data_IF_723702913171
#
_entry.id   IF_723702913171
#
_cell.length_a   1.000
_cell.length_b   1.000
_cell.length_c   1.000
_cell.angle_alpha   90.00
_cell.angle_beta   90.00
_cell.angle_gamma   90.00
#
_symmetry.space_group_name_H-M   'P 1'
#
loop_
_entity.id
_entity.type
_entity.pdbx_description
1 polymer ?
#
# COMPACT_ATOMS: atom_id res chain seq x y z
N UNK A 1 -7.76 59.78 -6.40
CA UNK A 1 -8.18 59.31 -4.72
C UNK A 1 -9.73 58.64 -4.37
N UNK A 2 -10.83 59.40 -4.92
CA UNK A 2 -11.99 59.13 -4.84
C UNK A 2 -12.42 57.59 -5.36
N UNK A 3 -12.05 56.78 -6.02
CA UNK A 3 -12.65 55.07 -6.31
C UNK A 3 -12.06 54.89 -5.10
N UNK A 4 -10.62 55.10 -4.46
CA UNK A 4 -10.67 53.71 -3.44
C UNK A 4 -11.64 53.81 -1.75
N UNK A 5 -12.14 55.07 -2.12
CA UNK A 5 -12.90 55.36 -0.64
C UNK A 5 -14.35 54.66 -0.41
N UNK A 6 -15.00 54.21 -1.89
CA UNK A 6 -16.03 53.82 -2.51
C UNK A 6 -15.88 52.19 -2.10
N UNK A 7 -15.01 51.74 -2.24
CA UNK A 7 -14.41 49.90 -1.60
C UNK A 7 -14.25 50.25 -0.34
N UNK A 8 -14.08 50.76 0.56
CA UNK A 8 -14.26 50.63 1.58
C UNK A 8 -15.17 51.13 2.83
N UNK A 9 -15.70 51.81 2.09
CA UNK A 9 -16.65 52.35 3.11
C UNK A 9 -18.29 50.97 3.21
N UNK A 10 -18.30 50.24 2.21
CA UNK A 10 -19.32 49.17 2.73
C UNK A 10 -18.83 48.37 3.45
N UNK A 11 -17.72 47.76 3.95
CA UNK A 11 -16.74 46.78 4.38
C UNK A 11 -16.86 47.23 6.28
N UNK A 12 -16.50 48.82 6.01
CA UNK A 12 -16.87 49.83 7.42
C UNK A 12 -17.57 49.50 8.27
N UNK A 13 -18.87 49.79 7.09
CA UNK A 13 -20.23 49.58 7.53
C UNK A 13 -20.83 48.18 8.15
N UNK A 14 -20.22 46.86 7.27
CA UNK A 14 -21.04 45.99 7.57
C UNK A 14 -19.86 45.18 9.21
N UNK A 15 -18.60 45.75 9.43
CA UNK A 15 -17.84 45.64 10.29
C UNK A 15 -18.54 46.38 11.57
N UNK A 16 -18.91 47.38 11.79
CA UNK A 16 -19.32 48.11 12.80
C UNK A 16 -20.95 47.61 13.24
N UNK A 17 -21.94 46.96 11.94
CA UNK A 17 -22.84 46.56 12.67
C UNK A 17 -22.84 44.91 13.14
N UNK A 18 -22.31 44.72 12.42
CA UNK A 18 -21.60 42.90 12.95
C UNK A 18 -21.03 42.87 14.78
N UNK A 19 -20.18 44.24 15.04
CA UNK A 19 -19.92 44.26 16.27
C UNK A 19 -20.81 44.73 17.20
N UNK A 20 -22.35 45.23 16.68
CA UNK A 20 -23.38 46.31 17.47
C UNK A 20 -24.00 44.84 17.74
N UNK A 21 -24.55 43.93 16.58
CA UNK A 21 -25.26 42.80 17.10
C UNK A 21 -24.41 41.28 18.04
N UNK A 22 -22.66 41.69 18.15
CA UNK A 22 -22.63 40.51 19.02
C UNK A 22 -22.24 41.20 20.63
N UNK A 23 -22.44 42.84 20.43
CA UNK A 23 -22.50 43.36 22.18
C UNK A 23 -23.65 43.34 22.63
N UNK A 24 -24.91 43.26 21.48
CA UNK A 24 -26.56 43.10 22.33
C UNK A 24 -26.90 41.72 22.43
N UNK A 25 -26.41 40.93 22.16
CA UNK A 25 -26.55 39.54 22.76
C UNK A 25 -27.20 39.24 24.06
N UNK A 26 -28.33 39.30 24.40
CA UNK A 26 -28.81 39.13 25.72
C UNK A 26 -27.71 37.65 26.08
N UNK A 27 -27.44 37.76 26.75
CA UNK A 27 -26.67 36.39 27.45
C UNK A 27 -28.11 35.74 28.21
N UNK A 28 -28.53 35.31 27.18
CA UNK A 28 -29.62 33.66 27.60
C UNK A 28 -28.83 33.04 28.80
N UNK A 29 -28.24 33.19 29.70
CA UNK A 29 -27.58 31.85 30.42
C UNK A 29 -28.44 30.78 30.63
N UNK A 30 -28.75 30.12 29.73
CA UNK A 30 -29.70 28.82 29.94
C UNK A 30 -28.77 27.99 31.36
N UNK A 31 -29.43 28.01 32.44
CA UNK A 31 -29.01 27.31 33.16
C UNK A 31 -29.26 25.40 32.89
N UNK A 32 -28.79 24.96 31.75
CA UNK A 32 -28.53 23.54 31.68
C UNK A 32 -27.62 22.83 32.97
N UNK A 33 -28.47 22.27 34.14
CA UNK A 33 -27.98 21.42 34.94
C UNK A 33 -27.45 20.39 33.74
N UNK A 34 -26.04 19.91 33.88
CA UNK A 34 -25.39 18.91 33.14
C UNK A 34 -25.91 17.40 33.66
N UNK A 35 -26.91 16.89 32.71
CA UNK A 35 -27.51 15.55 33.06
C UNK A 35 -26.05 15.02 33.16
N UNK A 36 -25.75 14.53 34.60
CA UNK A 36 -24.62 13.23 34.81
C UNK A 36 -25.22 11.89 33.99
N UNK A 37 -25.07 11.39 33.00
CA UNK A 37 -25.25 10.02 32.32
C UNK A 37 -24.06 9.66 32.84
N UNK A 38 -24.36 9.01 34.11
CA UNK A 38 -23.04 8.10 35.21
C UNK A 38 -23.15 6.71 34.07
N UNK A 39 -24.15 5.96 33.37
CA UNK A 39 -23.96 5.25 32.53
C UNK A 39 -23.27 5.16 30.92
N UNK A 40 -23.75 6.22 30.74
CA UNK A 40 -22.65 6.37 29.39
C UNK A 40 -21.36 6.46 29.81
N UNK A 41 -20.69 7.16 30.74
CA UNK A 41 -19.29 7.73 31.35
C UNK A 41 -18.87 6.03 31.56
N UNK A 42 -19.91 5.41 31.99
CA UNK A 42 -19.47 3.78 32.71
C UNK A 42 -19.34 3.35 31.37
N UNK A 43 -20.45 2.83 29.95
CA UNK A 43 -20.23 2.15 28.91
C UNK A 43 -19.03 2.77 28.13
N UNK A 44 -18.57 4.29 28.06
CA UNK A 44 -17.84 4.67 27.29
C UNK A 44 -16.38 4.11 28.02
N UNK A 45 -16.22 4.34 29.28
CA UNK A 45 -14.80 3.46 30.24
C UNK A 45 -14.73 2.65 29.47
N UNK A 46 -15.57 1.32 29.93
CA UNK A 46 -14.96 -0.37 29.71
C UNK A 46 -15.57 -0.48 28.17
N UNK A 47 -15.75 -0.18 27.53
CA UNK A 47 -16.59 -0.24 25.76
C UNK A 47 -14.80 0.50 25.31
N UNK A 48 -14.43 1.51 25.39
CA UNK A 48 -13.95 2.09 24.85
C UNK A 48 -12.30 1.28 25.44
N UNK A 49 -12.02 1.04 26.48
CA UNK A 49 -11.11 0.04 27.18
C UNK A 49 -11.35 -0.77 26.06
N UNK A 50 -12.05 -1.84 25.98
CA UNK A 50 -12.15 -2.76 25.07
C UNK A 50 -11.37 -2.69 23.59
N UNK A 51 -12.38 -1.65 22.51
CA UNK A 51 -11.74 -0.71 21.56
C UNK A 51 -10.48 -0.53 21.48
N UNK A 52 -10.37 0.27 22.45
CA UNK A 52 -8.81 0.70 22.52
C UNK A 52 -8.00 -0.44 22.39
N UNK A 53 -7.71 -1.14 22.97
CA UNK A 53 -7.39 -2.84 23.31
C UNK A 53 -7.22 -2.93 21.46
N UNK A 54 -7.98 -3.12 21.09
CA UNK A 54 -8.21 -3.69 19.41
C UNK A 54 -7.90 -2.57 18.41
N UNK A 55 -8.15 -1.40 18.54
CA UNK A 55 -7.42 -0.16 17.91
C UNK A 55 -5.78 -0.20 17.72
N UNK A 56 -5.18 -0.32 19.17
CA UNK A 56 -3.96 -0.33 19.07
C UNK A 56 -3.47 -1.85 18.14
N UNK A 57 -3.85 -2.53 18.12
CA UNK A 57 -3.44 -4.03 17.15
C UNK A 57 -3.30 -3.62 16.25
N UNK A 58 -4.72 -3.18 15.55
CA UNK A 58 -4.90 -2.47 14.45
C UNK A 58 -3.67 -1.38 13.80
N UNK A 59 -3.40 -0.35 14.46
CA UNK A 59 -2.35 0.85 14.63
C UNK A 59 -1.02 0.32 14.32
N UNK A 60 -0.68 -1.13 15.06
CA UNK A 60 0.66 -1.72 14.84
C UNK A 60 0.34 -2.15 13.44
N UNK A 61 -0.25 -3.23 13.08
CA UNK A 61 -0.45 -3.69 12.10
C UNK A 61 -0.45 -2.88 10.90
N UNK A 62 -0.86 -1.74 10.92
CA UNK A 62 -0.88 -1.15 9.98
C UNK A 62 0.43 0.19 9.87
N UNK A 63 1.28 0.18 10.59
CA UNK A 63 2.11 0.66 10.92
C UNK A 63 3.62 -1.00 10.11
N UNK A 64 3.41 -2.04 10.32
CA UNK A 64 3.46 -3.17 10.45
C UNK A 64 3.78 -3.51 8.46
N UNK A 65 2.56 -2.68 8.24
CA UNK A 65 2.12 -3.22 7.24
C UNK A 65 2.28 -2.25 5.69
N UNK A 66 2.65 -0.76 6.45
CA UNK A 66 2.88 0.30 5.68
C UNK A 66 4.50 0.25 5.76
N UNK A 67 5.00 -0.13 6.64
CA UNK A 67 7.16 -0.17 6.41
C UNK A 67 7.02 -1.06 6.54
N UNK A 68 6.89 -1.99 5.03
CA UNK A 68 6.77 -3.05 4.57
C UNK A 68 8.65 -3.51 4.32
N UNK A 69 9.30 -2.61 4.21
CA UNK A 69 10.87 -2.84 3.51
C UNK A 69 11.46 -3.33 4.80
N UNK A 70 10.93 -2.50 5.77
CA UNK A 70 11.75 -2.64 7.40
C UNK A 70 11.69 -4.01 7.77
N UNK A 71 10.85 -4.42 7.82
CA UNK A 71 9.95 -5.82 8.15
C UNK A 71 10.63 -6.93 6.73
N UNK A 72 10.72 -7.23 5.70
CA UNK A 72 10.90 -7.81 4.69
C UNK A 72 12.17 -8.61 4.91
N UNK A 73 12.98 -8.42 6.17
CA UNK A 73 14.46 -8.99 6.64
C UNK A 73 13.46 -10.16 7.11
N UNK A 74 12.53 -10.22 7.83
CA UNK A 74 11.85 -11.18 8.85
C UNK A 74 11.04 -12.16 7.77
N UNK A 75 11.48 -13.11 6.96
CA UNK A 75 10.81 -13.48 5.94
C UNK A 75 10.19 -15.19 6.64
N UNK A 76 8.79 -15.75 6.72
CA UNK A 76 9.18 -16.97 7.14
C UNK A 76 8.79 -18.04 6.36
N UNK A 77 9.31 -18.79 6.28
CA UNK A 77 9.84 -20.34 5.57
C UNK A 77 8.43 -20.85 5.74
N UNK A 78 7.62 -21.18 4.52
CA UNK A 78 6.85 -21.27 4.40
C UNK A 78 6.87 -23.08 4.69
N UNK A 79 8.08 -23.58 5.28
CA UNK A 79 7.79 -24.62 6.13
C UNK A 79 6.92 -24.59 7.50
N UNK A 80 7.27 -23.48 8.30
CA UNK A 80 6.11 -23.04 9.40
C UNK A 80 4.78 -22.95 8.99
N UNK A 81 4.51 -22.66 7.89
CA UNK A 81 3.19 -22.26 7.48
C UNK A 81 2.15 -23.75 7.41
N UNK A 82 1.08 -23.05 7.83
CA UNK A 82 -0.35 -24.24 7.32
C UNK A 82 0.16 -25.37 5.95
N UNK A 83 -0.84 -26.37 6.43
CA UNK A 83 -0.38 -27.14 5.00
C UNK A 83 -1.13 -27.04 3.31
N UNK A 84 -1.93 -25.99 4.10
CA UNK A 84 -2.96 -25.12 3.02
C UNK A 84 -1.71 -24.25 2.22
N UNK A 85 -0.92 -23.10 2.95
CA UNK A 85 -0.32 -22.44 2.63
C UNK A 85 1.31 -23.36 1.79
N UNK A 86 1.00 -24.78 1.58
CA UNK A 86 2.31 -25.42 1.05
C UNK A 86 2.24 -25.55 -0.75
N UNK A 87 3.09 -25.36 -1.48
CA UNK A 87 3.08 -25.52 -2.67
C UNK A 87 2.93 -26.96 -3.34
N UNK A 88 2.07 -27.07 -3.83
CA UNK A 88 1.50 -28.41 -4.39
C UNK A 88 1.08 -27.89 -6.01
N UNK A 89 1.55 -28.54 -7.13
CA UNK A 89 1.30 -28.40 -8.00
C UNK A 89 1.39 -27.40 -8.72
N UNK A 90 2.12 -26.42 -8.27
CA UNK A 90 1.89 -24.95 -9.22
C UNK A 90 0.96 -24.30 -8.61
N UNK A 91 -0.12 -24.63 -7.39
CA UNK A 91 -0.95 -23.52 -7.01
C UNK A 91 -0.76 -22.04 -6.98
N UNK A 92 -1.75 -21.49 -6.18
CA UNK A 92 -1.70 -20.27 -6.27
C UNK A 92 -1.04 -19.21 -7.23
N UNK A 93 -1.07 -19.83 -8.45
CA UNK A 93 -0.23 -19.15 -9.83
C UNK A 93 1.17 -18.79 -9.53
N UNK A 94 1.92 -19.79 -9.14
CA UNK A 94 3.37 -19.91 -8.90
C UNK A 94 4.11 -19.24 -10.81
N UNK A 95 3.23 -19.97 -11.15
CA UNK A 95 3.55 -19.99 -12.86
C UNK A 95 1.94 -19.73 -13.59
N UNK A 96 2.07 -18.11 -13.92
CA UNK A 96 1.46 -17.32 -15.05
C UNK A 96 1.54 -17.31 -16.21
N UNK A 97 2.78 -17.70 -16.57
CA UNK A 97 2.91 -17.52 -17.57
C UNK A 97 4.64 -18.09 -18.09
N UNK A 98 4.68 -18.02 -19.14
CA UNK A 98 5.98 -18.77 -20.18
C UNK A 98 6.18 -18.03 -21.05
N UNK A 99 7.84 -17.82 -21.33
CA UNK A 99 8.60 -17.10 -22.72
C UNK A 99 9.18 -17.44 -22.94
N UNK A 100 9.50 -18.04 -24.27
CA UNK A 100 10.57 -19.13 -24.62
C UNK A 100 11.66 -17.85 -25.26
N UNK A 101 12.68 -18.23 -25.00
CA UNK A 101 14.20 -17.48 -24.95
C UNK A 101 14.90 -18.38 -26.42
N UNK A 102 14.69 -19.27 -26.28
CA UNK A 102 15.40 -20.32 -27.52
C UNK A 102 14.70 -21.11 -27.63
N UNK A 103 14.93 -22.38 -28.41
CA UNK A 103 14.70 -23.49 -28.84
C UNK A 103 14.45 -24.88 -27.45
N UNK A 104 15.01 -24.69 -26.74
CA UNK A 104 14.86 -25.95 -25.66
C UNK A 104 14.90 -24.75 -24.29
N UNK A 105 15.17 -23.50 -24.13
CA UNK A 105 15.04 -22.59 -22.97
C UNK A 105 13.86 -21.71 -23.06
N UNK A 106 13.06 -22.05 -21.83
CA UNK A 106 12.01 -21.05 -21.70
C UNK A 106 11.71 -20.53 -20.23
N UNK A 107 11.62 -18.88 -20.25
CA UNK A 107 11.49 -18.64 -18.75
C UNK A 107 9.80 -18.85 -18.28
N UNK A 108 9.87 -19.32 -16.74
CA UNK A 108 8.52 -19.72 -16.66
C UNK A 108 8.13 -18.44 -15.37
N UNK A 109 6.98 -17.45 -15.31
CA UNK A 109 6.68 -16.52 -14.14
C UNK A 109 6.17 -16.57 -13.76
N UNK A 110 5.93 -15.81 -12.32
CA UNK A 110 4.79 -15.86 -11.47
C UNK A 110 4.71 -15.34 -10.28
N UNK A 111 4.51 -16.06 -9.19
CA UNK A 111 4.17 -15.45 -7.83
C UNK A 111 5.11 -15.62 -7.23
N UNK A 112 5.94 -16.46 -7.09
CA UNK A 112 7.37 -16.27 -6.71
C UNK A 112 8.43 -15.99 -7.43
N UNK A 113 8.46 -15.14 -8.78
CA UNK A 113 9.66 -15.06 -9.16
C UNK A 113 9.65 -15.59 -10.73
N UNK A 114 10.71 -15.63 -11.59
CA UNK A 114 11.26 -16.21 -12.59
C UNK A 114 12.18 -17.51 -12.34
N UNK A 115 11.73 -18.42 -13.09
CA UNK A 115 12.76 -20.03 -13.32
C UNK A 115 13.39 -19.84 -14.66
N UNK A 116 14.15 -20.58 -14.77
CA UNK A 116 14.39 -21.20 -16.32
C UNK A 116 14.08 -22.46 -16.22
N UNK A 117 13.62 -23.35 -17.23
CA UNK A 117 12.97 -24.30 -17.33
C UNK A 117 13.06 -24.88 -19.07
N UNK A 118 13.41 -25.82 -19.25
CA UNK A 118 12.75 -26.46 -20.42
C UNK A 118 11.18 -26.40 -20.77
N UNK A 119 11.11 -27.22 -22.17
CA UNK A 119 9.32 -27.15 -22.27
C UNK A 119 8.92 -28.45 -21.63
N UNK A 120 9.06 -28.76 -21.21
CA UNK A 120 8.80 -30.77 -20.61
C UNK A 120 8.90 -29.92 -18.78
N UNK A 121 9.28 -28.96 -18.37
CA UNK A 121 9.43 -28.61 -17.14
C UNK A 121 9.95 -30.05 -16.27
N UNK A 122 10.97 -30.25 -16.68
CA UNK A 122 12.18 -31.56 -16.08
C UNK A 122 12.92 -30.78 -15.36
N UNK A 123 13.53 -29.64 -15.99
CA UNK A 123 14.92 -29.09 -14.98
C UNK A 123 14.23 -27.70 -14.54
N UNK A 124 14.47 -27.00 -13.26
CA UNK A 124 13.81 -25.94 -13.48
C UNK A 124 15.28 -25.23 -12.30
N UNK A 125 15.95 -24.36 -12.89
CA UNK A 125 15.97 -23.37 -11.91
C UNK A 125 15.91 -21.92 -11.25
N UNK A 126 16.28 -21.07 -10.25
CA UNK A 126 16.24 -20.42 -10.12
C UNK A 126 16.98 -19.11 -10.67
N UNK A 127 15.96 -18.12 -11.47
CA UNK A 127 16.21 -17.30 -12.06
C UNK A 127 15.97 -15.78 -11.78
N UNK A 128 16.04 -15.90 -10.45
CA UNK A 128 15.79 -13.92 -9.82
C UNK A 128 17.16 -13.65 -9.59
N UNK A 129 18.21 -13.68 -10.08
CA UNK A 129 19.44 -12.84 -9.78
C UNK A 129 18.91 -11.60 -10.39
N UNK A 130 19.21 -10.80 -9.48
CA UNK A 130 19.01 -9.25 -9.92
C UNK A 130 17.42 -8.26 -9.52
N UNK A 131 16.35 -9.29 -8.84
CA UNK A 131 15.48 -9.35 -8.40
C UNK A 131 15.21 -9.03 -6.93
N UNK A 132 15.04 -7.88 -6.02
CA UNK A 132 15.16 -7.80 -4.65
C UNK A 132 14.22 -8.83 -4.17
N UNK A 133 14.93 -8.67 -2.69
CA UNK A 133 14.36 -10.25 -1.88
C UNK A 133 13.21 -9.79 -1.48
N UNK A 134 11.99 -10.66 -1.24
CA UNK A 134 10.86 -10.74 -0.77
C UNK A 134 9.81 -11.46 -1.82
N UNK A 135 8.93 -12.31 -1.10
CA UNK A 135 8.21 -13.24 -1.78
C UNK A 135 6.96 -11.83 -3.02
N UNK A 136 7.20 -10.76 -2.27
CA UNK A 136 5.81 -9.47 -2.83
C UNK A 136 6.93 -8.59 -4.33
N UNK A 137 8.04 -8.67 -3.83
CA UNK A 137 8.83 -7.84 -4.76
C UNK A 137 9.16 -8.41 -6.19
N UNK A 138 9.09 -9.90 -6.06
CA UNK A 138 9.18 -10.96 -6.59
C UNK A 138 7.37 -11.53 -7.26
N UNK A 139 6.92 -10.79 -7.67
CA UNK A 139 5.32 -11.34 -7.82
C UNK A 139 5.36 -10.69 -9.72
N UNK A 140 5.87 -11.56 -10.09
CA UNK A 140 5.82 -11.26 -11.42
C UNK A 140 4.34 -11.06 -11.92
N UNK A 141 4.28 -10.47 -13.29
CA UNK A 141 2.34 -9.91 -13.41
C UNK A 141 3.22 -10.69 -14.76
N UNK A 142 4.27 -9.69 -15.87
CA UNK A 142 4.18 -10.08 -16.93
C UNK A 142 5.64 -10.16 -17.28
N UNK A 143 6.06 -11.44 -18.15
CA UNK A 143 7.09 -10.99 -19.15
C UNK A 143 7.15 -10.75 -20.54
N UNK A 144 7.61 -9.61 -21.12
CA UNK A 144 7.29 -9.84 -22.94
C UNK A 144 8.78 -9.79 -23.44
N UNK A 145 8.87 -9.98 -24.58
CA UNK A 145 9.64 -9.74 -25.38
C UNK A 145 9.29 -8.32 -26.54
N UNK A 146 9.70 -6.93 -26.81
CA UNK A 146 9.99 -6.42 -27.17
C UNK A 146 10.02 -6.78 -28.89
N UNK A 147 9.83 -5.97 -29.99
CA UNK A 147 10.02 -5.75 -31.33
C UNK A 147 12.19 -5.55 -31.34
N UNK A 148 12.70 -4.66 -30.62
CA UNK A 148 14.06 -5.02 -30.78
C UNK A 148 14.60 -6.19 -30.50
N UNK A 149 13.88 -7.60 -29.93
CA UNK A 149 14.50 -8.66 -28.88
C UNK A 149 14.66 -8.32 -27.43
N UNK A 150 14.46 -7.34 -26.68
CA UNK A 150 14.48 -6.69 -25.48
C UNK A 150 13.75 -7.36 -24.46
N UNK A 151 13.83 -8.29 -23.40
CA UNK A 151 12.98 -8.81 -22.40
C UNK A 151 12.78 -8.14 -21.55
N UNK A 152 11.43 -7.52 -21.08
CA UNK A 152 11.20 -6.85 -20.14
C UNK A 152 10.42 -7.66 -19.12
N UNK A 153 10.28 -7.17 -17.72
CA UNK A 153 10.06 -7.89 -16.49
C UNK A 153 9.14 -7.27 -15.45
N UNK A 154 7.83 -7.60 -16.02
CA UNK A 154 7.28 -6.47 -14.77
C UNK A 154 6.86 -7.13 -13.57
N UNK A 155 7.36 -6.44 -12.54
CA UNK A 155 6.94 -6.63 -10.90
C UNK A 155 5.37 -6.30 -10.79
N UNK A 156 4.42 -5.97 -9.78
CA UNK A 156 3.68 -5.64 -8.57
C UNK A 156 4.20 -4.53 -8.67
N UNK A 157 5.58 -3.37 -8.08
CA UNK A 157 6.47 -2.76 -8.12
C UNK A 157 7.26 -1.96 -8.87
N UNK A 158 7.99 -2.62 -9.70
CA UNK A 158 8.85 -2.35 -10.82
C UNK A 158 9.20 -2.93 -12.10
N UNK A 159 9.43 -2.11 -12.74
CA UNK A 159 9.86 -2.60 -14.17
C UNK A 159 11.58 -3.03 -14.07
N UNK A 160 11.82 -4.54 -14.61
CA UNK A 160 12.92 -4.83 -14.74
C UNK A 160 13.13 -4.88 -16.42
N UNK A 161 14.70 -5.06 -17.19
CA UNK A 161 15.02 -5.29 -18.29
C UNK A 161 16.09 -6.19 -17.69
N UNK A 162 15.93 -7.19 -18.89
CA UNK A 162 16.67 -8.87 -18.93
C UNK A 162 18.47 -8.16 -19.69
N UNK A 163 19.31 -8.70 -19.13
CA UNK A 163 20.61 -8.67 -19.58
C UNK A 163 21.41 -9.66 -19.70
N UNK A 164 21.43 -10.75 -20.87
CA UNK A 164 22.53 -11.38 -20.99
C UNK A 164 22.94 -12.61 -19.93
N UNK A 165 21.65 -12.76 -18.99
CA UNK A 165 22.16 -13.77 -18.09
C UNK A 165 21.48 -13.15 -16.99
N UNK A 166 20.95 -11.68 -16.32
CA UNK A 166 20.21 -11.58 -15.12
C UNK A 166 19.38 -10.40 -15.78
N UNK A 167 18.20 -10.41 -14.59
CA UNK A 167 17.73 -8.97 -14.79
C UNK A 167 17.93 -7.75 -13.80
N UNK A 168 18.16 -7.10 -14.68
CA UNK A 168 18.55 -6.02 -14.08
C UNK A 168 17.36 -4.56 -14.00
N UNK A 169 17.45 -4.44 -13.24
CA UNK A 169 16.66 -2.74 -12.35
C UNK A 169 16.99 -2.02 -13.16
N UNK A 170 16.27 -1.45 -14.43
CA UNK A 170 16.25 -0.03 -14.80
C UNK A 170 15.35 0.90 -14.07
N UNK A 171 15.91 1.53 -12.96
CA UNK A 171 14.52 2.58 -12.33
C UNK A 171 14.19 3.39 -13.73
N UNK A 172 12.89 2.97 -13.92
CA UNK A 172 12.46 4.14 -14.54
C UNK A 172 11.48 4.81 -13.42
N UNK A 173 12.15 5.59 -12.91
CA UNK A 173 11.70 6.67 -11.93
C UNK A 173 9.83 7.13 -12.38
N UNK A 174 9.01 7.32 -12.01
CA UNK A 174 7.68 8.13 -12.67
C UNK A 174 8.00 9.10 -11.85
#
# INVERSE_FOLDING_TARGET
MTTLIALIYPIFEYCVSFRIQVILRPKFIINMKPKKHKKWKWLHKWAGLLVSVFMLLFCLSGIILNHRDTFSLFNIDRSCLPSSYKLKNYNYGIIRGTLPLDKDRILAYGSCGVWLTDSVFSNSYDFNAGLPTGIDRRNVRNIIKDQSGQIWCATTYDLYKFNDSVIITEVVES
#
